data_IF_912294023350
#
_entry.id   IF_912294023350
#
_cell.length_a   1.000
_cell.length_b   1.000
_cell.length_c   1.000
_cell.angle_alpha   90.00
_cell.angle_beta   90.00
_cell.angle_gamma   90.00
#
_symmetry.space_group_name_H-M   'P 1'
#
loop_
_entity.id
_entity.type
_entity.pdbx_description
1 polymer ?
#
# COMPACT_ATOMS: atom_id res chain seq x y z
N UNK A 1 -13.00 2.56 -9.02
CA UNK A 1 -12.15 3.90 -8.25
C UNK A 1 -12.15 4.42 -9.51
N UNK A 2 -10.92 4.63 -9.95
CA UNK A 2 -10.28 6.15 -11.22
C UNK A 2 -12.11 6.24 -11.31
N UNK A 3 -12.83 5.71 -12.02
CA UNK A 3 -14.14 6.54 -12.59
C UNK A 3 -14.76 7.33 -11.53
N UNK A 4 -15.18 6.49 -10.39
CA UNK A 4 -15.65 7.38 -9.28
C UNK A 4 -14.71 8.63 -9.17
N UNK A 5 -13.49 8.85 -8.87
CA UNK A 5 -12.69 10.07 -8.75
C UNK A 5 -12.91 11.06 -9.79
N UNK A 6 -12.66 10.59 -10.70
CA UNK A 6 -12.98 11.50 -12.45
C UNK A 6 -14.73 11.59 -12.43
N UNK A 7 -15.46 11.30 -12.05
CA UNK A 7 -16.87 11.19 -11.97
C UNK A 7 -16.99 13.12 -10.82
N UNK A 8 -16.55 12.50 -9.37
CA UNK A 8 -16.63 12.99 -8.77
C UNK A 8 -15.55 14.56 -8.76
N UNK A 9 -14.26 14.64 -9.75
CA UNK A 9 -13.50 15.45 -9.92
C UNK A 9 -14.39 16.63 -10.83
N UNK A 10 -15.44 16.52 -11.98
CA UNK A 10 -16.58 17.24 -13.08
C UNK A 10 -17.21 18.16 -11.87
N UNK A 11 -17.91 17.42 -10.76
CA UNK A 11 -18.76 18.06 -10.15
C UNK A 11 -18.31 18.71 -9.20
N UNK A 12 -16.78 18.92 -8.97
CA UNK A 12 -16.25 19.81 -8.22
C UNK A 12 -15.50 20.90 -9.09
N UNK A 13 -15.53 20.92 -10.23
CA UNK A 13 -15.43 21.63 -11.19
C UNK A 13 -13.67 21.57 -11.51
N UNK A 14 -12.95 20.65 -10.88
CA UNK A 14 -11.28 19.79 -11.07
C UNK A 14 -11.44 19.17 -11.70
N UNK A 15 -12.04 19.15 -13.02
CA UNK A 15 -12.27 18.17 -13.91
C UNK A 15 -10.94 17.61 -14.35
N UNK A 16 -10.75 15.55 -14.34
CA UNK A 16 -9.30 15.45 -14.65
C UNK A 16 -9.22 14.97 -16.36
N UNK A 17 -8.19 15.06 -16.59
CA UNK A 17 -8.04 15.30 -18.23
C UNK A 17 -7.97 13.61 -18.88
N UNK A 18 -8.90 12.78 -18.14
CA UNK A 18 -9.21 11.54 -19.23
C UNK A 18 -10.36 11.05 -18.71
N UNK A 19 -11.32 10.52 -19.84
CA UNK A 19 -12.01 9.79 -19.68
C UNK A 19 -12.27 8.33 -20.37
N UNK A 20 -11.31 7.88 -20.56
CA UNK A 20 -11.28 6.32 -20.62
C UNK A 20 -10.13 5.97 -19.93
N UNK A 21 -9.93 4.56 -19.64
CA UNK A 21 -8.66 3.81 -18.73
C UNK A 21 -7.35 4.02 -19.88
N UNK A 22 -7.34 4.04 -20.82
CA UNK A 22 -6.07 4.15 -21.81
C UNK A 22 -6.16 5.42 -21.69
N UNK A 23 -6.47 6.49 -21.72
CA UNK A 23 -6.22 7.70 -21.46
C UNK A 23 -5.54 8.18 -19.97
N UNK A 24 -6.30 7.33 -19.18
CA UNK A 24 -5.78 7.68 -17.72
C UNK A 24 -4.50 6.78 -17.59
N UNK A 25 -4.56 5.92 -18.42
CA UNK A 25 -2.86 4.78 -18.53
C UNK A 25 -1.60 5.73 -19.45
N UNK A 26 -2.41 6.25 -20.37
CA UNK A 26 -1.22 7.40 -20.73
C UNK A 26 -0.77 8.23 -20.31
N UNK A 27 -1.62 9.03 -19.88
CA UNK A 27 -1.54 10.26 -18.69
C UNK A 27 -0.42 9.11 -17.36
N UNK A 28 -0.61 8.46 -17.07
CA UNK A 28 -0.23 7.72 -15.84
C UNK A 28 1.65 6.87 -16.09
N UNK A 29 1.62 6.73 -17.32
CA UNK A 29 3.04 6.43 -18.22
C UNK A 29 3.85 6.99 -18.37
N UNK A 30 3.30 8.40 -19.13
CA UNK A 30 4.12 10.16 -19.16
C UNK A 30 4.21 10.21 -17.98
N UNK A 31 3.79 10.24 -16.96
CA UNK A 31 4.42 10.89 -15.37
C UNK A 31 5.44 9.84 -14.94
N UNK A 32 5.21 8.61 -15.08
CA UNK A 32 5.90 7.70 -14.28
C UNK A 32 6.25 6.75 -15.34
N UNK A 33 6.66 6.13 -15.82
CA UNK A 33 7.42 5.07 -16.91
C UNK A 33 7.33 3.91 -16.47
N UNK A 34 7.56 3.56 -15.66
CA UNK A 34 7.69 2.27 -14.61
C UNK A 34 6.04 1.70 -14.68
N UNK A 35 4.88 2.63 -14.73
CA UNK A 35 3.84 1.65 -14.27
C UNK A 35 3.63 1.32 -16.03
N UNK A 36 4.12 1.54 -16.78
CA UNK A 36 4.19 1.02 -18.17
C UNK A 36 4.54 0.02 -18.35
N UNK A 37 5.72 -0.46 -17.33
CA UNK A 37 6.31 -2.14 -18.04
C UNK A 37 5.97 -2.94 -17.44
N UNK A 38 4.76 -3.35 -17.64
CA UNK A 38 4.01 -4.52 -17.14
C UNK A 38 4.90 -5.88 -17.00
N UNK A 39 5.22 -6.47 -15.77
CA UNK A 39 5.78 -7.60 -15.53
C UNK A 39 7.55 -7.41 -15.70
N UNK A 40 7.98 -6.13 -15.68
CA UNK A 40 8.93 -5.85 -15.34
C UNK A 40 9.43 -5.39 -14.60
N UNK A 41 10.80 -6.06 -13.64
CA UNK A 41 11.21 -5.12 -12.22
C UNK A 41 12.09 -4.28 -13.37
N UNK A 42 12.08 -3.02 -12.70
CA UNK A 42 13.02 -1.90 -13.25
C UNK A 42 14.22 -2.56 -12.17
N UNK A 43 15.49 -2.99 -12.72
CA UNK A 43 16.54 -2.93 -12.23
C UNK A 43 17.01 -1.47 -11.63
N UNK A 44 18.06 -1.44 -10.73
CA UNK A 44 18.43 -0.25 -9.78
C UNK A 44 19.29 0.42 -11.07
N UNK A 45 18.22 1.43 -11.36
CA UNK A 45 18.99 2.89 -12.07
C UNK A 45 20.14 2.95 -10.96
N UNK A 46 21.24 3.34 -11.62
CA UNK A 46 22.30 3.59 -10.68
C UNK A 46 22.24 5.52 -10.45
N UNK A 47 21.13 5.81 -9.72
CA UNK A 47 20.89 6.81 -8.79
C UNK A 47 21.97 6.83 -7.49
N UNK A 48 22.74 7.55 -7.68
CA UNK A 48 23.88 7.49 -6.16
C UNK A 48 22.99 8.08 -5.29
N UNK A 49 22.24 6.78 -4.66
CA UNK A 49 21.47 7.13 -3.63
C UNK A 49 22.23 7.40 -2.45
N UNK A 50 22.15 8.59 -1.99
CA UNK A 50 23.35 8.75 -1.03
C UNK A 50 22.78 8.67 0.51
N UNK A 51 22.66 7.46 0.85
CA UNK A 51 22.53 6.58 2.45
C UNK A 51 22.42 7.77 3.54
N UNK A 52 23.85 8.21 3.10
CA UNK A 52 24.75 9.50 4.00
C UNK A 52 23.67 10.65 4.57
N UNK A 53 22.38 10.72 3.34
CA UNK A 53 21.63 12.06 3.36
C UNK A 53 20.43 11.28 4.09
N UNK A 54 20.16 10.04 4.41
CA UNK A 54 18.95 9.88 5.17
C UNK A 54 19.20 10.16 6.86
N UNK A 55 18.01 11.07 7.30
CA UNK A 55 18.17 11.29 8.69
C UNK A 55 18.79 12.62 8.55
N UNK A 56 19.23 12.79 10.05
CA UNK A 56 19.63 14.10 10.74
C UNK A 56 19.31 14.26 12.32
N UNK A 57 20.89 15.09 13.04
CA UNK A 57 20.55 14.84 14.42
C UNK A 57 19.20 15.13 14.98
N UNK A 58 19.25 14.52 16.01
CA UNK A 58 18.02 14.35 17.08
C UNK A 58 17.80 13.80 17.98
N UNK A 59 16.94 13.49 18.98
CA UNK A 59 16.38 12.86 19.99
C UNK A 59 16.21 11.69 19.76
N UNK A 60 16.75 10.23 20.06
CA UNK A 60 16.30 9.03 19.48
C UNK A 60 15.59 8.24 21.36
N UNK A 61 14.42 7.96 20.36
CA UNK A 61 13.87 6.71 21.74
C UNK A 61 14.84 5.84 21.61
N UNK A 62 14.64 5.36 22.89
CA UNK A 62 14.92 4.07 24.26
C UNK A 62 13.83 2.80 23.86
N UNK A 63 12.68 3.43 22.47
CA UNK A 63 11.49 2.08 22.63
C UNK A 63 12.42 1.22 21.45
N UNK A 64 11.87 -0.13 21.67
CA UNK A 64 12.57 -1.34 21.27
C UNK A 64 11.94 -1.23 19.81
N UNK A 65 12.48 -1.21 18.91
CA UNK A 65 11.71 -1.69 17.31
C UNK A 65 10.68 -3.00 17.49
N UNK A 66 9.66 -2.66 16.83
CA UNK A 66 8.10 -3.51 16.59
C UNK A 66 7.58 -3.67 15.16
N UNK A 67 7.44 -4.80 15.10
CA UNK A 67 6.85 -5.20 13.78
C UNK A 67 5.22 -3.97 13.66
N UNK A 68 5.10 -3.19 12.50
CA UNK A 68 4.34 -2.50 12.09
C UNK A 68 2.66 -3.42 11.82
N UNK A 69 3.09 -4.08 11.71
CA UNK A 69 2.22 -5.72 11.29
C UNK A 69 1.86 -6.30 12.76
N UNK A 70 0.73 -6.15 13.15
CA UNK A 70 0.59 -7.08 14.22
C UNK A 70 -0.61 -7.74 14.07
N UNK A 71 -1.31 -8.22 13.01
CA UNK A 71 -2.25 -8.78 12.94
C UNK A 71 -2.45 -9.37 11.84
N UNK A 72 -1.62 -10.70 11.19
CA UNK A 72 -0.79 -10.70 9.70
C UNK A 72 -1.84 -11.11 9.12
N UNK A 73 -2.94 -11.83 9.52
CA UNK A 73 -4.46 -12.42 8.73
C UNK A 73 -5.42 -11.66 8.56
N UNK A 74 -5.16 -10.06 9.07
CA UNK A 74 -6.02 -9.16 9.54
C UNK A 74 -5.75 -7.45 8.45
N UNK A 75 -4.62 -7.52 8.12
CA UNK A 75 -3.53 -7.14 7.70
C UNK A 75 -4.12 -5.86 6.42
N UNK A 76 -5.54 -5.66 6.03
CA UNK A 76 -6.78 -5.24 5.03
C UNK A 76 -8.15 -5.56 5.17
N UNK A 77 -8.80 -4.44 4.63
CA UNK A 77 -9.81 -4.63 4.96
C UNK A 77 -10.88 -6.06 4.04
N UNK A 78 -10.23 -6.67 3.17
CA UNK A 78 -10.83 -8.06 2.23
C UNK A 78 -10.42 -8.92 3.58
N UNK A 79 -9.45 -8.99 4.38
CA UNK A 79 -8.61 -9.82 5.26
C UNK A 79 -9.52 -9.71 6.47
N UNK A 80 -10.21 -8.50 7.04
CA UNK A 80 -10.68 -8.32 7.90
C UNK A 80 -12.43 -8.58 8.13
N UNK A 81 -12.92 -8.54 6.98
CA UNK A 81 -14.32 -9.28 5.97
C UNK A 81 -14.31 -11.08 6.03
N UNK A 82 -13.11 -11.87 5.89
CA UNK A 82 -12.89 -12.79 5.79
C UNK A 82 -13.25 -13.53 7.12
N UNK A 83 -14.43 -14.51 7.19
CA UNK A 83 -14.30 -15.93 8.04
C UNK A 83 -13.10 -16.68 8.01
N UNK A 84 -12.84 -17.13 6.52
CA UNK A 84 -11.19 -18.35 6.91
C UNK A 84 -10.37 -16.92 7.36
N UNK A 85 -10.21 -15.71 6.97
CA UNK A 85 -8.91 -15.48 7.78
C UNK A 85 -9.20 -15.10 9.54
N UNK A 86 -10.43 -14.66 9.78
CA UNK A 86 -10.85 -14.64 11.01
C UNK A 86 -9.98 -16.05 11.73
N UNK A 87 -10.73 -16.91 11.57
CA UNK A 87 -10.01 -18.57 12.35
C UNK A 87 -8.70 -18.54 12.17
N UNK A 88 -8.16 -18.38 11.02
CA UNK A 88 -6.47 -18.26 11.15
C UNK A 88 -5.83 -17.10 12.13
N UNK A 89 -6.64 -15.96 12.23
CA UNK A 89 -6.05 -15.53 13.26
C UNK A 89 -6.35 -15.79 14.84
N UNK A 90 -7.60 -16.30 14.88
CA UNK A 90 -7.75 -16.91 16.37
C UNK A 90 -6.41 -18.23 16.77
N UNK A 91 -6.19 -19.51 15.36
CA UNK A 91 -4.96 -20.32 15.91
C UNK A 91 -3.93 -19.91 15.94
N UNK A 92 -3.88 -18.41 15.49
CA UNK A 92 -2.47 -17.78 15.42
C UNK A 92 -2.01 -17.07 16.47
N UNK A 93 -3.08 -16.47 17.09
CA UNK A 93 -3.03 -15.68 18.54
C UNK A 93 -3.11 -16.12 19.94
N UNK A 94 -3.26 -17.78 19.50
CA UNK A 94 -3.57 -18.72 20.51
C UNK A 94 -4.57 -18.85 21.33
N UNK A 95 -5.49 -17.58 21.18
CA UNK A 95 -7.04 -17.14 21.41
C UNK A 95 -7.60 -19.11 21.38
N UNK A 96 -7.41 -19.99 20.59
CA UNK A 96 -8.24 -20.91 20.72
C UNK A 96 -7.61 -21.76 21.60
N UNK A 97 -6.01 -22.24 21.81
CA UNK A 97 -5.72 -23.03 23.20
C UNK A 97 -6.46 -22.75 24.22
N UNK A 98 -7.15 -21.39 24.50
CA UNK A 98 -7.53 -20.62 25.86
C UNK A 98 -8.73 -21.24 25.84
N UNK A 99 -9.52 -21.63 25.03
CA UNK A 99 -11.03 -21.61 25.15
C UNK A 99 -11.54 -23.09 25.47
N UNK A 100 -10.13 -24.49 25.60
CA UNK A 100 -10.41 -25.61 25.88
C UNK A 100 -9.70 -26.19 26.60
N UNK A 101 -9.29 -25.13 27.78
CA UNK A 101 -9.05 -25.26 29.28
C UNK A 101 -10.16 -24.76 29.90
#
# INVERSE_FOLDING_TARGET
DWSILRALSEVLGHKLPYDSLDQLRAKLFADHPTFGQIDYAPGSVATVFDVGALGGDGEVSDAPFESPIKAFHLTNPIARASVTMAECAAVASGAAKIAAE
#
